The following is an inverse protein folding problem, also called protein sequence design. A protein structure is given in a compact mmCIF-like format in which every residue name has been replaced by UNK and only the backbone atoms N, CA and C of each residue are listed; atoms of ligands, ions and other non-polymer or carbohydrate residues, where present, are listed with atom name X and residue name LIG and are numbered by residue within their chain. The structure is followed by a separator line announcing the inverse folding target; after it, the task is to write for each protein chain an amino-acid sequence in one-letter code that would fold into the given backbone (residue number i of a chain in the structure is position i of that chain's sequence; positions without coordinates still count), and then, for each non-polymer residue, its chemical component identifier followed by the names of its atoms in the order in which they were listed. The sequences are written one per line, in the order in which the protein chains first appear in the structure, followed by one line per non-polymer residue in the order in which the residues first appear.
data_IF_952280028181
#
_entry.id   IF_952280028181
#
_cell.length_a   1.000
_cell.length_b   1.000
_cell.length_c   1.000
_cell.angle_alpha   90.00
_cell.angle_beta   90.00
_cell.angle_gamma   90.00
#
_symmetry.space_group_name_H-M   'P 1'
#
loop_
_entity.id
_entity.type
_entity.pdbx_description
1 polymer ?
#
# COMPACT_ATOMS: atom_id res chain seq x y z
N UNK A 1 2.65 5.73 -3.21
CA UNK A 1 1.43 5.91 -2.91
C UNK A 1 0.57 5.40 -3.84
N UNK A 2 -0.07 4.73 -4.16
CA UNK A 2 -1.47 4.98 -5.12
C UNK A 2 -2.04 6.09 -4.93
N UNK A 3 -2.73 7.23 -5.62
CA UNK A 3 -3.49 8.61 -6.00
C UNK A 3 -4.51 7.75 -5.52
N UNK A 4 -5.06 7.99 -4.26
CA UNK A 4 -5.87 7.45 -3.92
C UNK A 4 -7.23 8.68 -4.40
N UNK A 5 -7.86 8.78 -4.98
CA UNK A 5 -9.14 9.23 -5.66
C UNK A 5 -10.27 9.32 -5.27
N UNK A 6 -11.13 10.44 -4.96
CA UNK A 6 -12.61 9.81 -4.70
C UNK A 6 -13.44 9.91 -5.70
N UNK A 7 -14.46 9.15 -5.27
CA UNK A 7 -15.67 8.36 -6.07
C UNK A 7 -16.23 9.30 -6.48
N UNK A 8 -17.24 9.28 -7.87
CA UNK A 8 -17.70 9.83 -8.56
C UNK A 8 -18.99 9.41 -8.28
N UNK A 9 -19.90 9.60 -7.67
CA UNK A 9 -21.82 9.14 -7.35
C UNK A 9 -22.70 9.70 -8.02
N UNK A 10 -22.90 8.90 -9.31
CA UNK A 10 -23.90 9.22 -9.73
C UNK A 10 -25.57 8.22 -9.88
N UNK A 11 -26.08 8.60 -9.85
CA UNK A 11 -27.78 8.03 -9.96
C UNK A 11 -27.84 6.81 -10.57
N UNK A 12 -27.76 5.84 -10.26
CA UNK A 12 -28.10 4.26 -10.96
C UNK A 12 -26.97 4.28 -11.57
N UNK A 13 -25.66 4.30 -10.98
CA UNK A 13 -24.31 4.32 -11.85
C UNK A 13 -24.10 3.49 -10.33
N UNK A 14 -22.00 2.86 -11.15
CA UNK A 14 -21.43 2.34 -10.35
C UNK A 14 -20.26 3.58 -10.06
N UNK A 15 -19.92 3.16 -8.52
CA UNK A 15 -19.28 4.68 -7.73
C UNK A 15 -17.80 4.73 -8.59
N UNK A 16 -17.35 5.14 -9.47
CA UNK A 16 -16.44 5.94 -10.53
C UNK A 16 -15.13 6.76 -10.05
N UNK A 17 -13.69 6.53 -9.97
CA UNK A 17 -12.80 7.91 -9.65
C UNK A 17 -13.02 8.68 -11.54
N UNK A 18 -12.62 9.56 -11.33
CA UNK A 18 -12.07 10.58 -12.63
C UNK A 18 -11.38 10.07 -13.36
N UNK A 19 -10.25 9.48 -13.28
CA UNK A 19 -9.58 8.01 -13.74
C UNK A 19 -10.49 7.30 -14.39
N UNK A 20 -11.86 6.66 -14.20
CA UNK A 20 -11.95 5.49 -14.12
C UNK A 20 -12.01 4.39 -13.77
N UNK A 21 -11.43 4.51 -12.88
CA UNK A 21 -11.26 3.23 -11.58
C UNK A 21 -13.08 2.99 -10.73
N UNK A 22 -12.96 1.88 -10.21
CA UNK A 22 -14.37 1.48 -10.00
C UNK A 22 -14.07 1.07 -8.53
N UNK A 23 -15.12 1.67 -7.62
CA UNK A 23 -15.06 1.42 -6.35
C UNK A 23 -16.21 -0.24 -5.89
N UNK A 24 -15.34 -0.64 -5.58
CA UNK A 24 -15.70 -2.32 -4.68
C UNK A 24 -15.81 -2.64 -3.53
N UNK A 25 -16.70 -3.88 -3.59
CA UNK A 25 -16.61 -3.98 -2.02
C UNK A 25 -16.19 -5.92 -1.99
N UNK A 26 -14.95 -6.38 -1.64
CA UNK A 26 -14.77 -7.63 -1.42
C UNK A 26 -15.45 -8.96 -0.71
N UNK A 27 -15.61 -9.68 -1.69
CA UNK A 27 -16.93 -10.48 -0.62
C UNK A 27 -16.04 -11.79 -0.20
N UNK A 28 -14.71 -12.13 -0.45
CA UNK A 28 -13.71 -13.01 -0.23
C UNK A 28 -12.18 -12.43 0.35
N UNK A 29 -11.44 -13.14 1.01
CA UNK A 29 -10.25 -12.91 1.15
C UNK A 29 -9.31 -14.07 1.20
N UNK A 30 -8.48 -13.94 0.20
CA UNK A 30 -7.31 -15.39 0.28
C UNK A 30 -6.65 -15.22 1.64
N UNK A 31 -6.26 -14.17 2.24
CA UNK A 31 -5.46 -14.36 3.27
C UNK A 31 -5.23 -12.73 4.02
N UNK A 32 -4.52 -12.52 5.40
CA UNK A 32 -4.36 -11.63 6.02
C UNK A 32 -2.56 -11.58 5.96
N UNK A 33 -2.36 -9.86 6.32
CA UNK A 33 -0.77 -9.74 6.27
C UNK A 33 -0.49 -8.24 6.96
N UNK A 34 0.49 -7.86 7.13
CA UNK A 34 1.06 -7.03 7.52
C UNK A 34 1.79 -5.92 6.76
N UNK A 35 1.28 -4.17 6.20
CA UNK A 35 1.78 -3.92 5.35
C UNK A 35 3.36 -3.10 5.93
N UNK A 36 3.77 -2.37 5.35
CA UNK A 36 5.10 -1.72 5.46
C UNK A 36 4.89 -0.71 6.76
N UNK A 37 3.81 -0.34 7.49
CA UNK A 37 3.67 0.50 8.14
C UNK A 37 2.94 -0.35 9.79
N UNK A 38 2.85 -1.64 9.37
CA UNK A 38 2.47 -2.77 10.66
C UNK A 38 1.35 -2.39 10.91
N UNK A 39 0.65 -2.15 9.79
CA UNK A 39 -1.23 -1.76 9.83
C UNK A 39 -1.69 -3.58 9.10
N UNK A 40 -2.42 -3.82 9.67
CA UNK A 40 -3.53 -5.09 9.43
C UNK A 40 -3.93 -5.07 8.13
N UNK A 41 -3.36 -5.26 6.97
CA UNK A 41 -4.23 -5.74 5.51
C UNK A 41 -4.91 -7.55 5.43
N UNK A 42 -5.70 -7.13 4.66
CA UNK A 42 -6.23 -8.56 4.13
C UNK A 42 -6.11 -8.36 2.59
N UNK A 43 -5.89 -9.55 2.01
CA UNK A 43 -5.46 -9.65 0.37
C UNK A 43 -6.56 -10.60 0.04
N UNK A 44 -6.35 -10.53 -1.38
CA UNK A 44 -7.05 -11.63 -2.41
C UNK A 44 -6.29 -11.49 -3.65
N UNK A 45 -5.72 -12.98 -3.89
CA UNK A 45 -5.13 -13.64 -5.10
C UNK A 45 -5.63 -13.90 -6.17
N UNK A 46 -5.50 -13.41 -6.71
CA UNK A 46 -6.34 -13.78 -8.73
C UNK A 46 -5.57 -13.97 -9.36
N UNK A 47 -6.37 -15.34 -10.62
CA UNK A 47 -5.29 -15.25 -12.07
C UNK A 47 -6.40 -15.40 -13.27
N UNK A 48 -5.83 -14.24 -13.52
CA UNK A 48 -7.02 -13.69 -14.88
C UNK A 48 -6.91 -14.50 -15.96
N UNK A 49 -6.03 -15.10 -16.15
CA UNK A 49 -6.03 -16.50 -17.76
C UNK A 49 -4.13 -17.39 -16.94
N UNK A 50 -4.59 -18.20 -17.43
CA UNK A 50 -3.44 -19.55 -17.08
C UNK A 50 -2.35 -18.85 -16.80
N UNK A 51 -1.58 -18.60 -17.99
CA UNK A 51 -0.21 -18.14 -18.21
C UNK A 51 0.05 -16.62 -17.79
N UNK A 52 -0.73 -16.17 -16.87
CA UNK A 52 -0.38 -14.48 -16.51
C UNK A 52 -0.41 -14.71 -14.81
N UNK A 53 0.31 -13.49 -14.81
CA UNK A 53 0.64 -13.72 -13.21
C UNK A 53 -0.36 -13.54 -12.27
N UNK A 54 -0.30 -13.67 -10.99
CA UNK A 54 -1.20 -13.66 -9.82
C UNK A 54 -1.41 -11.85 -9.72
N UNK A 55 -3.03 -11.12 -9.74
CA UNK A 55 -2.73 -10.33 -9.60
C UNK A 55 -3.20 -10.60 -7.55
N UNK A 56 -2.74 -9.69 -6.85
CA UNK A 56 -3.46 -9.23 -5.37
C UNK A 56 -3.56 -7.85 -5.54
N UNK A 57 -4.87 -7.89 -4.41
CA UNK A 57 -5.91 -6.27 -4.53
C UNK A 57 -5.47 -7.04 -2.91
N UNK A 58 -5.40 -6.09 -2.58
CA UNK A 58 -5.36 -5.25 -0.98
C UNK A 58 -5.97 -4.34 -0.52
N UNK A 59 -6.58 -4.54 0.92
CA UNK A 59 -7.13 -3.80 1.34
C UNK A 59 -7.35 -3.47 3.01
N UNK A 60 -7.45 -2.78 4.30
CA UNK A 60 -7.45 -2.63 5.08
C UNK A 60 -8.46 -3.94 5.53
N UNK A 61 -8.19 -4.47 7.03
CA UNK A 61 -8.32 -5.47 7.06
C UNK A 61 -10.20 -5.36 7.75
N UNK A 62 -10.41 -3.73 8.01
CA UNK A 62 -11.73 -3.37 8.43
C UNK A 62 -13.01 -2.96 7.35
N UNK A 63 -12.54 -2.92 6.57
CA UNK A 63 -13.26 -1.96 5.33
C UNK A 63 -13.78 -2.63 3.92
N UNK A 64 -13.14 -4.52 3.97
CA UNK A 64 -13.22 -4.78 2.43
C UNK A 64 -13.55 -3.73 1.09
N UNK A 65 -13.03 -2.74 1.03
CA UNK A 65 -13.46 -1.60 0.43
C UNK A 65 -12.13 -1.71 -0.16
N UNK A 66 -12.30 -1.40 -1.59
CA UNK A 66 -11.09 -1.35 -2.92
C UNK A 66 -11.38 -0.29 -3.84
N UNK A 67 -10.73 0.47 -4.30
CA UNK A 67 -10.61 1.22 -5.82
C UNK A 67 -9.87 0.11 -6.73
N UNK A 68 -10.48 0.04 -7.77
CA UNK A 68 -10.04 -0.65 -8.78
C UNK A 68 -9.59 -0.07 -10.16
N UNK A 69 -8.89 -0.65 -11.34
CA UNK A 69 -8.70 -0.38 -12.55
C UNK A 69 -10.30 -1.20 -13.26
N UNK A 70 -10.84 -0.65 -13.97
CA UNK A 70 -11.91 -1.16 -14.48
C UNK A 70 -11.72 -2.60 -15.21
N UNK A 71 -10.81 -3.19 -15.54
CA UNK A 71 -10.47 -4.20 -16.30
C UNK A 71 -10.77 -5.25 -14.93
N UNK A 72 -10.15 -5.14 -13.60
CA UNK A 72 -9.87 -5.97 -12.91
C UNK A 72 -11.02 -5.83 -11.92
N UNK A 73 -11.94 -4.95 -11.95
CA UNK A 73 -13.25 -4.78 -11.40
C UNK A 73 -14.25 -5.58 -12.39
N UNK A 74 -14.31 -5.54 -13.46
CA UNK A 74 -15.06 -6.32 -14.16
C UNK A 74 -14.60 -7.22 -14.11
N UNK A 75 -13.56 -7.94 -14.28
CA UNK A 75 -13.38 -9.60 -13.78
C UNK A 75 -14.08 -10.46 -12.31
N UNK A 76 -13.19 -9.34 -11.38
CA UNK A 76 -14.01 -9.64 -9.84
C UNK A 76 -15.69 -9.38 -9.82
N UNK A 77 -16.38 -8.19 -10.27
CA UNK A 77 -17.76 -8.34 -9.91
C UNK A 77 -18.63 -9.27 -11.07
N UNK A 78 -17.70 -10.08 -12.26
CA UNK A 78 -18.60 -11.10 -13.14
C UNK A 78 -18.35 -12.48 -12.41
N UNK A 79 -17.32 -12.76 -11.93
CA UNK A 79 -16.87 -13.76 -11.27
C UNK A 79 -17.15 -14.02 -9.66
N UNK A 80 -18.05 -12.68 -9.26
CA UNK A 80 -18.64 -12.89 -7.49
C UNK A 80 -17.80 -12.78 -6.55
N UNK A 81 -16.32 -12.62 -6.99
CA UNK A 81 -15.46 -12.31 -5.82
C UNK A 81 -15.53 -10.58 -5.16
N UNK A 82 -16.75 -10.13 -5.96
CA UNK A 82 -16.83 -8.50 -5.42
C UNK A 82 -18.20 -8.50 -5.88
N UNK A 83 -18.07 -7.06 -5.22
CA UNK A 83 -19.54 -6.14 -5.49
C UNK A 83 -19.15 -4.86 -6.06
N UNK A 84 -20.28 -4.24 -6.81
CA UNK A 84 -20.14 -2.68 -6.77
C UNK A 84 -20.30 -1.89 -5.78
N UNK A 85 -19.34 -0.89 -4.78
CA UNK A 85 -19.98 -0.25 -4.08
C UNK A 85 -21.54 0.56 -4.07
N UNK A 86 -22.09 0.64 -3.02
CA UNK A 86 -23.06 1.29 -2.73
C UNK A 86 -23.23 2.81 -2.86
N UNK A 87 -23.46 3.61 -3.13
CA UNK A 87 -23.57 5.28 -3.03
C UNK A 87 -22.88 5.63 -1.77
N UNK A 88 -23.71 4.88 -0.94
CA UNK A 88 -23.78 4.98 0.43
C UNK A 88 -22.01 4.67 0.69
N UNK A 89 -22.01 3.67 0.91
CA UNK A 89 -20.34 3.10 1.22
C UNK A 89 -19.05 3.96 0.28
N UNK A 90 -19.39 4.56 -0.88
CA UNK A 90 -18.87 5.11 -2.04
C UNK A 90 -18.56 6.71 -0.78
N UNK A 91 -19.89 7.21 -0.41
CA UNK A 91 -19.83 8.40 0.59
C UNK A 91 -19.02 8.10 1.43
N UNK A 92 -18.89 6.94 2.41
CA UNK A 92 -18.11 6.41 3.70
C UNK A 92 -16.63 6.21 3.10
N UNK A 93 -16.00 5.87 2.13
CA UNK A 93 -15.21 5.78 1.63
C UNK A 93 -14.50 7.13 1.52
N UNK A 94 -15.16 7.96 0.37
CA UNK A 94 -14.91 9.55 0.51
C UNK A 94 -14.67 10.44 2.17
N UNK A 95 -15.51 10.27 2.59
CA UNK A 95 -15.11 10.88 3.59
C UNK A 95 -14.16 10.28 5.11
N UNK A 96 -13.43 9.31 4.62
CA UNK A 96 -12.30 8.51 5.21
C UNK A 96 -11.06 9.25 4.55
N UNK A 97 -10.99 9.18 3.27
CA UNK A 97 -10.01 10.11 2.75
C UNK A 97 -10.12 11.34 3.06
N UNK A 98 -10.93 12.24 3.42
CA UNK A 98 -10.66 13.49 3.94
C UNK A 98 -10.56 13.51 5.30
N UNK A 99 -10.29 12.45 6.25
CA UNK A 99 -10.45 12.63 7.67
C UNK A 99 -9.08 11.94 7.87
N UNK A 100 -8.13 11.50 7.02
CA UNK A 100 -6.96 11.35 7.13
C UNK A 100 -5.78 12.26 7.19
N UNK A 101 -5.50 13.04 8.50
CA UNK A 101 -4.67 13.97 8.63
C UNK A 101 -3.70 14.08 7.37
N UNK A 102 -3.53 14.85 6.60
CA UNK A 102 -2.02 15.39 6.39
C UNK A 102 -0.53 15.64 7.25
N UNK A 103 -0.24 13.96 7.53
CA UNK A 103 0.67 14.26 8.06
C UNK A 103 2.10 14.96 7.61
N UNK A 104 1.82 16.22 8.29
CA UNK A 104 3.13 16.91 8.32
C UNK A 104 4.45 16.48 7.98
N UNK A 105 5.16 16.70 6.52
CA UNK A 105 7.04 15.75 6.19
C UNK A 105 7.31 16.76 7.40
N UNK A 106 8.38 15.86 8.42
CA UNK A 106 9.13 16.13 9.11
C UNK A 106 9.99 17.13 8.07
N UNK A 107 10.54 18.34 8.55
CA UNK A 107 11.51 18.62 7.41
C UNK A 107 12.90 17.99 7.31
N UNK A 108 13.57 17.02 6.36
CA UNK A 108 14.86 16.34 6.37
C UNK A 108 15.85 17.48 6.45
N UNK A 109 16.37 17.69 7.87
CA UNK A 109 17.56 18.43 7.83
C UNK A 109 18.34 17.69 7.39
N UNK A 110 19.28 18.51 6.52
CA UNK A 110 20.35 18.63 5.88
C UNK A 110 21.50 17.25 6.61
N UNK A 111 22.53 16.05 5.74
CA UNK A 111 23.31 14.98 6.44
C UNK A 111 24.37 16.24 7.04
N UNK A 112 24.81 16.73 8.07
CA UNK A 112 26.12 16.93 8.78
C UNK A 112 27.32 15.94 8.11
N UNK A 113 28.53 16.57 7.06
CA UNK A 113 29.15 16.11 7.16
C UNK A 113 30.55 16.09 8.04
N UNK A 114 30.71 15.28 8.81
CA UNK A 114 31.93 15.37 9.71
C UNK A 114 32.92 14.92 9.25
N UNK A 115 34.15 15.50 8.85
CA UNK A 115 34.95 14.94 8.39
C UNK A 115 35.90 13.94 9.25
N UNK A 116 36.08 12.84 8.69
CA UNK A 116 37.76 12.31 9.25
C UNK A 116 39.30 12.98 9.76
N UNK A 117 39.44 12.57 10.22
CA UNK A 117 40.89 13.23 10.83
C UNK A 117 41.65 12.08 10.66
N UNK A 118 41.78 12.03 9.28
CA UNK A 118 43.51 11.20 9.11
C UNK A 118 44.85 11.75 9.74
N UNK A 119 45.45 11.17 10.56
CA UNK A 119 46.73 11.68 11.17
C UNK A 119 47.43 10.18 11.29
N UNK A 120 48.32 10.83 10.77
CA UNK A 120 49.67 9.94 10.44
C UNK A 120 50.76 9.70 11.61
N UNK A 121 51.23 8.38 11.34
CA UNK A 121 52.69 8.22 12.20
C UNK A 121 52.45 7.49 14.02
N UNK A 122 53.18 6.71 14.02
CA UNK A 122 54.36 6.19 14.11
C UNK A 122 54.50 4.67 14.93
N UNK A 123 55.19 3.87 14.57
CA UNK A 123 55.66 2.44 14.35
C UNK A 123 56.56 2.93 16.42
N UNK A 124 56.57 1.95 16.84
CA UNK A 124 57.54 1.33 17.63
C UNK A 124 57.29 -0.13 17.94
N UNK A 125 58.66 -0.89 17.60
CA UNK A 125 59.14 -2.32 17.84
C UNK A 125 59.01 -3.09 18.89
N UNK A 126 58.52 -4.58 18.70
CA UNK A 126 59.19 -5.74 19.26
C UNK A 126 58.76 -5.84 20.55
N UNK A 127 58.30 -7.31 20.97
CA UNK A 127 58.89 -8.14 21.38
C UNK A 127 57.92 -9.59 21.45
N UNK A 128 58.17 -10.56 20.80
CA UNK A 128 57.39 -11.63 21.62
C UNK A 128 57.30 -12.30 22.70
N UNK A 129 57.35 -12.68 23.63
CA UNK A 129 57.17 -13.97 24.33
C UNK A 129 55.58 -15.23 24.49
N UNK A 130 55.82 -16.36 24.39
CA UNK A 130 54.61 -17.49 24.55
C UNK A 130 55.01 -18.53 25.61
N UNK A 131 54.09 -18.57 26.17
CA UNK A 131 53.85 -19.91 27.46
C UNK A 131 53.80 -19.21 28.83
N UNK A 132 52.61 -19.77 29.35
CA UNK A 132 53.11 -20.77 30.06
C UNK A 132 51.57 -21.70 30.39
#
# INVERSE_FOLDING_TARGET
MADVEALVIGDNKRPETADGRVGCVMLVASGQSVDDQGNAIKFFDYRPGFFQDIIQVRWDKDTMHVVLPVQVSDYLLRNGYARAMTAQEAQSYNAQLSAEPTAATPAVEPPTVVDEPEADAERPRRKQRKGD
#
